data_IF_783614734932
#
_entry.id   IF_783614734932
#
_cell.length_a   1.000
_cell.length_b   1.000
_cell.length_c   1.000
_cell.angle_alpha   90.00
_cell.angle_beta   90.00
_cell.angle_gamma   90.00
#
_symmetry.space_group_name_H-M   'P 1'
#
loop_
_entity.id
_entity.type
_entity.pdbx_description
1 polymer ?
#
# COMPACT_ATOMS: atom_id res chain seq x y z
N UNK A 1 -2.61 30.71 -3.93
CA UNK A 1 -1.29 29.97 -3.78
C UNK A 1 -0.82 28.59 -2.90
N UNK A 2 -0.01 27.76 -3.61
CA UNK A 2 -0.56 26.51 -2.41
C UNK A 2 0.37 26.25 -1.20
N UNK A 3 -0.03 26.47 0.05
CA UNK A 3 0.56 26.89 1.45
C UNK A 3 1.12 25.33 1.74
N UNK A 4 2.81 25.50 1.58
CA UNK A 4 3.38 24.48 2.11
C UNK A 4 3.34 24.55 3.64
N UNK A 5 3.97 23.51 4.74
CA UNK A 5 4.28 23.60 5.86
C UNK A 5 5.61 23.59 6.08
N UNK A 6 6.05 24.09 6.77
CA UNK A 6 7.20 24.25 7.13
C UNK A 6 8.29 22.92 6.44
N UNK A 7 8.10 21.86 6.80
CA UNK A 7 9.05 20.71 6.79
C UNK A 7 8.55 19.75 5.61
N UNK A 8 7.75 20.41 4.63
CA UNK A 8 7.38 19.91 3.48
C UNK A 8 7.95 20.58 2.40
N UNK A 9 7.94 19.66 1.21
CA UNK A 9 7.99 19.60 -0.04
C UNK A 9 7.37 18.99 -1.41
N UNK A 10 7.51 19.68 -2.88
CA UNK A 10 6.88 18.59 -3.65
C UNK A 10 7.48 17.95 -3.96
N UNK A 11 7.39 16.76 -4.38
CA UNK A 11 8.09 15.95 -5.34
C UNK A 11 6.93 15.45 -6.60
N UNK A 12 8.16 15.65 -7.86
CA UNK A 12 7.47 15.16 -9.46
C UNK A 12 7.19 13.17 -8.82
N UNK A 13 6.09 13.28 -9.53
CA UNK A 13 5.77 11.48 -9.59
C UNK A 13 6.86 11.26 -10.62
N UNK A 14 6.83 11.56 -11.50
CA UNK A 14 7.91 11.46 -13.20
C UNK A 14 7.08 11.64 -13.80
N UNK A 15 7.19 10.63 -15.11
CA UNK A 15 5.95 11.03 -16.58
C UNK A 15 4.81 11.62 -16.63
N UNK A 16 4.30 11.55 -15.82
CA UNK A 16 2.85 12.07 -15.61
C UNK A 16 2.68 13.71 -15.21
N UNK A 17 3.39 14.06 -14.75
CA UNK A 17 3.67 15.30 -14.41
C UNK A 17 3.01 15.73 -13.25
N UNK A 18 2.22 14.72 -12.07
CA UNK A 18 1.86 14.58 -11.20
C UNK A 18 2.55 14.92 -9.79
N UNK A 19 2.06 15.55 -8.57
CA UNK A 19 2.76 16.04 -7.97
C UNK A 19 3.00 15.41 -6.52
N UNK A 20 3.85 15.31 -5.32
CA UNK A 20 3.32 14.69 -3.80
C UNK A 20 3.86 15.85 -3.54
N UNK A 21 3.21 16.38 -2.12
CA UNK A 21 3.49 17.03 -1.04
C UNK A 21 3.98 15.74 0.45
N UNK A 22 5.25 15.79 0.35
CA UNK A 22 6.23 15.33 1.47
C UNK A 22 6.31 15.56 2.69
N UNK A 23 6.92 15.07 3.71
CA UNK A 23 7.88 15.94 4.38
C UNK A 23 9.36 15.88 4.56
N UNK A 24 9.98 16.56 4.35
CA UNK A 24 11.32 16.97 3.93
C UNK A 24 12.23 15.59 4.70
N UNK A 25 11.68 15.45 6.09
CA UNK A 25 12.63 14.45 6.63
C UNK A 25 12.15 13.45 7.16
N UNK A 26 10.69 12.93 6.22
CA UNK A 26 10.24 11.69 5.85
C UNK A 26 11.06 10.85 4.97
N UNK A 27 11.09 9.57 5.04
CA UNK A 27 11.19 8.93 3.29
C UNK A 27 11.09 8.86 2.27
N UNK A 28 11.59 9.74 0.95
CA UNK A 28 10.90 9.59 -0.45
C UNK A 28 10.12 8.23 -0.35
N UNK A 29 8.20 8.09 -1.05
CA UNK A 29 7.57 7.06 -1.17
C UNK A 29 8.74 5.86 -1.33
N UNK A 30 8.48 4.50 -0.73
CA UNK A 30 9.36 3.93 -0.63
C UNK A 30 9.07 2.77 -1.65
N UNK A 31 10.22 2.43 -2.03
CA UNK A 31 10.30 1.58 -3.32
C UNK A 31 9.56 0.15 -3.52
N UNK A 32 8.75 0.07 -1.96
CA UNK A 32 7.53 -1.11 -2.10
C UNK A 32 6.12 -0.60 -2.42
N UNK A 33 6.21 0.56 -2.80
CA UNK A 33 4.81 1.39 -3.34
C UNK A 33 5.01 1.19 -5.07
N UNK A 34 6.04 1.30 -4.95
CA UNK A 34 6.29 1.63 -6.87
C UNK A 34 6.37 -0.11 -6.89
N UNK A 35 6.56 -0.85 -6.37
CA UNK A 35 6.68 -2.42 -6.83
C UNK A 35 5.39 -2.92 -6.26
N UNK A 36 4.08 -2.57 -5.25
CA UNK A 36 3.00 -2.89 -5.03
C UNK A 36 2.20 -2.37 -6.09
N UNK A 37 2.20 -1.20 -6.77
CA UNK A 37 1.83 -0.62 -8.03
C UNK A 37 1.67 -1.04 -9.22
N UNK A 38 3.35 -1.69 -9.05
CA UNK A 38 3.79 -2.42 -10.88
C UNK A 38 3.18 -4.46 -10.66
N UNK A 39 2.66 -4.02 -9.65
CA UNK A 39 2.12 -5.32 -9.31
C UNK A 39 0.34 -5.53 -9.60
N UNK A 40 0.25 -4.54 -9.14
CA UNK A 40 -1.57 -4.24 -8.99
C UNK A 40 -2.04 -4.77 -10.62
N UNK A 41 -3.39 -5.16 -10.79
CA UNK A 41 -3.87 -5.36 -12.41
C UNK A 41 -5.45 -4.71 -11.85
N UNK A 42 -5.46 -3.67 -12.69
CA UNK A 42 -7.06 -3.13 -12.83
C UNK A 42 -7.63 -2.89 -14.14
N UNK A 43 -8.86 -2.88 -13.58
CA UNK A 43 -9.96 -2.85 -14.95
C UNK A 43 -10.53 -1.48 -14.87
N UNK A 44 -11.03 -1.19 -16.13
CA UNK A 44 -11.78 0.39 -16.33
C UNK A 44 -12.77 0.40 -15.43
N UNK A 45 -13.08 1.35 -14.75
CA UNK A 45 -13.89 1.96 -13.74
C UNK A 45 -14.08 1.20 -12.87
N UNK A 46 -13.30 0.36 -11.77
CA UNK A 46 -13.04 -0.06 -10.72
C UNK A 46 -13.06 0.78 -9.34
N UNK A 47 -14.06 0.29 -8.49
CA UNK A 47 -13.52 1.62 -7.32
C UNK A 47 -12.46 0.75 -6.43
N UNK A 48 -11.73 1.60 -5.53
CA UNK A 48 -10.40 1.16 -5.11
C UNK A 48 -10.11 1.91 -3.56
N UNK A 49 -9.68 1.17 -3.09
CA UNK A 49 -9.69 1.42 -1.69
C UNK A 49 -8.12 1.28 -1.15
N UNK A 50 -7.36 2.37 -0.96
CA UNK A 50 -5.65 1.90 0.17
C UNK A 50 -5.84 2.05 1.40
N UNK A 51 -5.44 1.09 2.05
CA UNK A 51 -5.69 1.47 3.54
C UNK A 51 -4.01 1.63 4.34
N UNK A 52 -4.25 2.17 4.65
CA UNK A 52 -2.72 3.07 5.07
C UNK A 52 -2.22 4.12 4.09
N UNK A 53 -3.25 4.71 3.42
CA UNK A 53 -2.22 5.16 2.20
C UNK A 53 -1.23 6.03 2.42
N UNK A 54 -0.78 6.80 3.49
CA UNK A 54 0.20 7.77 4.08
C UNK A 54 0.29 8.92 3.13
N UNK A 55 0.90 9.33 2.53
CA UNK A 55 1.24 10.73 1.94
C UNK A 55 0.56 10.58 0.34
N UNK A 56 -0.15 9.79 0.09
CA UNK A 56 -1.50 9.39 -0.89
C UNK A 56 -0.95 9.02 -2.10
N UNK A 57 0.65 8.36 -2.01
CA UNK A 57 1.33 7.87 -3.22
C UNK A 57 0.56 6.45 -4.13
N UNK A 58 -0.24 6.17 -3.76
CA UNK A 58 -0.46 4.69 -4.13
C UNK A 58 -1.67 5.40 -5.04
N UNK A 59 -2.31 6.11 -4.64
CA UNK A 59 -3.94 6.90 -4.87
C UNK A 59 -3.44 7.53 -6.16
N UNK A 60 -2.38 8.35 -5.70
CA UNK A 60 -2.23 9.08 -7.13
C UNK A 60 -1.46 8.34 -8.47
N UNK A 61 -0.62 7.17 -7.99
CA UNK A 61 0.17 6.60 -9.32
C UNK A 61 -1.29 5.89 -9.87
N UNK A 62 -2.30 5.11 -8.81
CA UNK A 62 -2.95 4.60 -9.62
C UNK A 62 -4.00 5.24 -10.69
N UNK A 63 -4.32 6.31 -10.47
CA UNK A 63 -4.87 7.42 -11.06
C UNK A 63 -4.64 7.43 -12.63
N UNK A 64 -4.87 7.18 -13.52
CA UNK A 64 -4.16 7.14 -14.74
C UNK A 64 -3.95 5.79 -15.41
N UNK A 65 -3.99 4.83 -14.16
CA UNK A 65 -3.53 3.55 -14.79
C UNK A 65 -4.72 2.98 -15.99
N UNK A 66 -5.86 3.31 -15.44
CA UNK A 66 -7.16 2.76 -16.33
C UNK A 66 -8.30 3.87 -16.28
N UNK A 67 -9.02 3.68 -16.90
CA UNK A 67 -10.00 4.91 -17.19
C UNK A 67 -11.49 4.58 -16.25
N UNK A 68 -11.94 6.15 -15.72
CA UNK A 68 -12.92 5.75 -14.74
C UNK A 68 -13.14 5.18 -13.31
N UNK A 69 -11.43 5.30 -12.68
CA UNK A 69 -10.90 4.50 -11.49
C UNK A 69 -11.85 5.85 -10.41
N UNK A 70 -12.53 4.96 -9.59
CA UNK A 70 -12.55 5.85 -8.16
C UNK A 70 -12.20 5.09 -7.23
N UNK A 71 -10.85 6.40 -6.64
CA UNK A 71 -9.59 5.78 -6.11
C UNK A 71 -10.13 6.43 -4.39
N UNK A 72 -10.26 5.71 -3.46
CA UNK A 72 -10.06 6.26 -1.58
C UNK A 72 -8.62 5.94 -1.28
N UNK A 73 -8.59 6.61 -0.14
CA UNK A 73 -7.29 6.66 0.11
C UNK A 73 -7.36 7.16 2.22
N UNK A 74 -7.40 6.12 2.78
CA UNK A 74 -7.58 5.52 4.27
C UNK A 74 -6.48 5.69 5.35
N UNK A 75 -6.17 6.96 5.85
CA UNK A 75 -4.84 7.38 6.56
C UNK A 75 -5.20 7.66 8.01
N UNK A 76 -5.17 7.13 9.02
CA UNK A 76 -5.13 6.91 10.67
C UNK A 76 -4.47 8.58 11.06
N UNK A 77 -3.50 8.84 10.56
CA UNK A 77 -2.54 9.92 10.83
C UNK A 77 -3.35 11.17 10.23
N UNK A 78 -3.92 12.28 10.81
CA UNK A 78 -4.44 13.45 10.46
C UNK A 78 -3.00 14.27 9.44
N UNK A 79 -2.18 14.29 9.95
CA UNK A 79 -0.75 15.09 9.15
C UNK A 79 -0.45 14.39 7.94
N UNK A 80 -0.48 13.13 7.65
CA UNK A 80 -0.32 12.19 6.55
C UNK A 80 -1.96 12.63 5.91
N UNK A 81 -2.95 12.33 5.97
CA UNK A 81 -4.17 12.22 5.82
C UNK A 81 -4.64 13.77 5.20
N UNK A 82 -3.80 14.77 5.83
CA UNK A 82 -3.32 16.38 5.21
C UNK A 82 -2.71 16.61 4.37
N UNK A 83 -1.81 15.91 4.18
CA UNK A 83 -0.59 16.20 2.98
C UNK A 83 -1.13 15.18 1.54
N UNK A 84 -1.66 14.13 1.68
CA UNK A 84 -2.60 13.35 1.36
C UNK A 84 -4.06 14.01 0.17
N UNK A 85 -4.44 15.32 1.09
CA UNK A 85 -5.78 15.48 0.48
C UNK A 85 -5.20 16.81 -0.71
N UNK A 86 -4.11 17.18 0.47
CA UNK A 86 -3.54 18.62 -0.46
C UNK A 86 -2.66 18.17 -1.66
N UNK A 87 -1.89 16.94 -1.61
CA UNK A 87 -1.52 16.64 -2.91
C UNK A 87 -2.52 16.47 -3.99
N UNK A 88 -3.69 15.68 -3.93
CA UNK A 88 -5.00 15.17 -4.90
C UNK A 88 -5.64 16.61 -5.14
N UNK A 89 -5.59 18.03 -4.25
CA UNK A 89 -5.65 19.42 -4.78
C UNK A 89 -4.63 19.31 -5.76
N UNK A 90 -3.73 20.04 -5.28
CA UNK A 90 -2.37 19.80 -6.42
C UNK A 90 -1.99 19.47 -8.06
N UNK A 91 -3.09 18.38 -8.11
CA UNK A 91 -3.25 17.34 -8.82
C UNK A 91 -4.71 17.18 -9.67
N UNK A 92 -5.13 18.43 -9.25
CA UNK A 92 -6.47 18.76 -9.82
C UNK A 92 -7.90 17.52 -9.77
N UNK A 93 -7.32 16.19 -8.97
CA UNK A 93 -7.90 15.08 -8.91
C UNK A 93 -8.93 14.18 -7.64
N UNK A 94 -9.57 15.42 -7.17
CA UNK A 94 -10.96 15.55 -5.84
C UNK A 94 -12.05 14.85 -6.47
N UNK A 95 -12.24 14.69 -7.81
CA UNK A 95 -13.40 14.07 -8.47
C UNK A 95 -12.72 12.57 -8.39
N UNK A 96 -11.60 12.14 -8.68
CA UNK A 96 -11.36 10.45 -8.86
C UNK A 96 -10.70 9.72 -7.42
N UNK A 97 -10.53 11.07 -6.69
CA UNK A 97 -9.62 10.48 -5.76
C UNK A 97 -10.24 11.24 -4.14
N UNK A 98 -10.72 10.38 -3.30
CA UNK A 98 -11.37 10.74 -1.68
C UNK A 98 -9.70 10.37 -0.98
N UNK A 99 -9.72 11.29 -0.09
CA UNK A 99 -8.99 10.90 1.06
C UNK A 99 -9.64 11.17 2.36
N UNK A 100 -9.49 9.85 2.95
CA UNK A 100 -10.31 9.94 4.26
C UNK A 100 -9.36 9.62 5.42
N UNK A 101 -9.45 10.53 6.41
CA UNK A 101 -9.03 10.53 7.83
C UNK A 101 -9.76 9.47 8.90
N UNK A 102 -9.50 8.39 8.85
CA UNK A 102 -10.26 7.09 9.72
C UNK A 102 -8.80 5.97 9.81
N UNK A 103 -9.63 5.54 10.85
CA UNK A 103 -8.97 4.31 11.25
C UNK A 103 -9.67 3.42 10.22
N UNK A 104 -9.03 2.41 9.62
CA UNK A 104 -9.74 1.63 8.78
C UNK A 104 -10.55 0.53 9.81
N UNK A 105 -10.13 0.55 10.83
CA UNK A 105 -10.88 -0.51 11.81
C UNK A 105 -12.35 -0.07 11.93
N UNK A 106 -12.57 1.27 11.15
CA UNK A 106 -14.15 1.88 11.81
C UNK A 106 -14.90 2.16 10.27
N UNK A 107 -13.98 1.48 9.22
CA UNK A 107 -14.89 1.88 7.99
C UNK A 107 -16.11 0.90 7.55
N UNK A 108 -16.55 0.01 8.62
CA UNK A 108 -18.04 -0.60 8.35
C UNK A 108 -18.91 0.47 9.05
N UNK A 109 -18.74 1.59 9.80
CA UNK A 109 -19.79 2.83 9.92
C UNK A 109 -19.68 3.47 8.60
N UNK A 110 -18.69 3.53 7.70
CA UNK A 110 -18.66 4.92 6.86
C UNK A 110 -19.33 3.97 5.58
N UNK A 111 -18.78 3.14 5.05
CA UNK A 111 -18.90 2.08 3.69
C UNK A 111 -19.72 1.06 4.05
N UNK A 112 -21.09 0.57 3.21
CA UNK A 112 -21.75 -0.69 2.52
C UNK A 112 -20.81 -1.74 2.98
N UNK A 113 -21.27 -2.84 3.09
CA UNK A 113 -20.90 -4.08 2.68
C UNK A 113 -20.11 -4.53 0.72
N UNK A 114 -19.36 -4.85 0.59
CA UNK A 114 -19.37 -5.25 -0.78
C UNK A 114 -19.64 -3.88 -1.48
N UNK A 115 -18.60 -2.95 -1.37
CA UNK A 115 -18.72 -1.51 -1.87
C UNK A 115 -17.26 -2.00 -3.18
N UNK A 116 -16.11 -2.50 -2.70
CA UNK A 116 -14.93 -1.95 -4.00
C UNK A 116 -14.71 -3.18 -4.75
N UNK A 117 -14.13 -2.96 -5.89
CA UNK A 117 -13.78 -4.06 -6.63
C UNK A 117 -12.53 -4.23 -6.17
N UNK A 118 -11.34 -3.67 -5.95
CA UNK A 118 -10.02 -3.66 -5.11
C UNK A 118 -9.71 -2.96 -3.95
N UNK A 119 -8.89 -4.31 -3.17
CA UNK A 119 -8.59 -3.26 -1.67
C UNK A 119 -6.95 -3.23 -2.04
N UNK A 120 -5.73 -2.22 -1.76
CA UNK A 120 -4.55 -2.08 -1.79
C UNK A 120 -4.15 -1.90 -0.58
N UNK A 121 -3.02 -2.16 0.04
CA UNK A 121 -2.18 -2.06 1.12
C UNK A 121 -0.57 -2.09 1.01
N UNK A 122 0.00 -0.55 1.76
CA UNK A 122 1.36 -1.21 2.05
C UNK A 122 1.35 -0.98 3.60
N UNK A 123 1.17 -1.98 4.28
CA UNK A 123 0.97 -1.92 5.35
C UNK A 123 2.71 -1.35 6.46
N UNK A 124 2.64 -0.58 7.44
CA UNK A 124 3.96 -0.79 8.09
C UNK A 124 4.16 -1.94 9.01
N UNK A 125 5.68 -2.48 8.55
CA UNK A 125 6.26 -3.74 8.82
C UNK A 125 6.32 -3.98 10.41
N UNK A 126 6.28 -3.52 11.09
CA UNK A 126 7.01 -3.42 12.52
C UNK A 126 5.80 -4.36 13.71
N UNK A 127 6.13 -5.40 14.05
CA UNK A 127 6.32 -6.47 15.19
C UNK A 127 6.44 -5.25 16.32
N UNK A 128 5.04 -5.12 17.17
CA UNK A 128 5.33 -5.38 18.65
C UNK A 128 6.36 -5.66 19.15
N UNK A 129 7.31 -5.01 20.06
CA UNK A 129 8.40 -5.53 20.54
C UNK A 129 9.85 -5.62 19.97
N UNK A 130 9.83 -5.44 18.63
CA UNK A 130 11.74 -5.03 18.51
C UNK A 130 11.58 -3.64 18.04
N UNK A 131 12.94 -3.47 18.54
CA UNK A 131 13.58 -2.18 18.25
C UNK A 131 13.58 -1.18 19.28
N UNK A 132 15.01 -0.62 19.68
CA UNK A 132 15.17 0.65 20.36
C UNK A 132 14.27 1.34 20.01
N UNK A 133 13.24 1.76 20.82
CA UNK A 133 12.54 3.19 19.97
C UNK A 133 13.61 4.52 20.37
N UNK A 134 13.20 5.30 19.87
CA UNK A 134 13.90 6.91 20.04
C UNK A 134 12.95 7.68 20.13
N UNK A 135 12.33 8.19 20.98
CA UNK A 135 10.73 8.40 21.67
C UNK A 135 10.22 9.80 21.07
N UNK A 136 11.31 10.72 20.64
CA UNK A 136 11.45 11.75 19.80
C UNK A 136 11.02 11.99 18.33
N UNK A 137 11.26 10.77 17.87
CA UNK A 137 10.85 10.63 16.17
C UNK A 137 9.39 10.56 15.89
N UNK A 138 8.56 11.40 15.12
CA UNK A 138 7.51 11.18 14.30
C UNK A 138 7.10 9.99 13.80
N UNK A 139 8.00 9.08 14.14
CA UNK A 139 8.27 7.41 13.42
C UNK A 139 7.62 6.45 14.83
N UNK A 140 8.02 6.80 16.01
CA UNK A 140 7.80 6.47 17.35
C UNK A 140 6.07 6.73 17.80
N UNK A 141 5.81 8.04 16.92
CA UNK A 141 4.40 8.47 17.16
C UNK A 141 3.51 7.72 16.58
N UNK A 142 3.92 7.60 15.06
CA UNK A 142 3.29 6.38 14.30
C UNK A 142 3.14 5.47 13.89
N UNK A 143 4.26 4.87 15.16
CA UNK A 143 4.31 3.19 15.17
C UNK A 143 2.91 2.97 16.75
N UNK A 144 2.95 3.64 17.32
CA UNK A 144 1.65 3.61 18.65
C UNK A 144 0.78 3.89 18.11
N UNK A 145 0.44 5.21 17.30
CA UNK A 145 -1.43 5.07 16.89
C UNK A 145 -1.33 4.09 15.64
N UNK A 146 -0.89 3.43 15.15
CA UNK A 146 -1.56 2.26 13.68
C UNK A 146 -1.95 0.80 15.26
N UNK A 147 -2.58 1.43 15.42
CA UNK A 147 -3.06 0.07 16.53
C UNK A 147 -3.69 -1.23 15.66
N UNK A 148 -4.28 -1.02 14.40
CA UNK A 148 -4.36 -2.43 13.62
C UNK A 148 -3.75 -3.45 13.59
N UNK A 149 -4.17 -5.09 13.85
CA UNK A 149 -3.44 -6.34 13.49
C UNK A 149 -3.66 -6.45 11.92
N UNK A 150 -2.74 -7.42 11.60
CA UNK A 150 -2.96 -7.88 10.47
C UNK A 150 -4.34 -8.36 10.16
N UNK A 151 -4.96 -9.34 11.01
CA UNK A 151 -6.33 -9.84 11.46
C UNK A 151 -7.33 -8.86 11.52
N UNK A 152 -7.45 -7.41 11.61
CA UNK A 152 -8.27 -6.34 11.48
C UNK A 152 -8.47 -5.97 10.40
N UNK A 153 -7.38 -5.56 9.02
CA UNK A 153 -6.90 -5.51 7.86
C UNK A 153 -7.51 -6.32 6.98
N UNK A 154 -7.43 -7.63 6.85
CA UNK A 154 -7.98 -8.56 6.03
C UNK A 154 -9.44 -8.46 6.75
N UNK A 155 -9.81 -8.82 7.60
CA UNK A 155 -11.02 -8.38 8.29
C UNK A 155 -11.80 -7.42 7.08
N UNK A 156 -11.68 -6.51 7.92
CA UNK A 156 -12.33 -5.20 6.83
C UNK A 156 -11.96 -4.75 5.37
N UNK A 157 -11.19 -5.53 4.92
CA UNK A 157 -10.64 -5.95 3.25
C UNK A 157 -11.89 -6.77 2.89
N UNK A 158 -12.02 -8.34 3.44
CA UNK A 158 -13.18 -8.78 3.30
C UNK A 158 -14.59 -8.24 3.18
N UNK A 159 -14.87 -7.20 4.61
CA UNK A 159 -16.16 -6.62 4.81
C UNK A 159 -15.98 -5.47 3.43
N UNK A 160 -15.08 -4.94 3.01
CA UNK A 160 -15.44 -3.77 1.90
C UNK A 160 -15.15 -4.43 0.40
N UNK A 161 -14.58 -5.75 0.44
CA UNK A 161 -14.62 -6.18 -1.07
C UNK A 161 -15.86 -6.88 -1.86
N UNK A 162 -16.04 -6.87 -3.01
CA UNK A 162 -17.22 -6.96 -3.54
C UNK A 162 -16.97 -8.72 -3.42
N UNK A 163 -18.16 -9.44 -4.18
CA UNK A 163 -17.75 -10.84 -4.58
C UNK A 163 -16.37 -10.49 -5.54
N UNK A 164 -15.47 -12.22 -5.64
CA UNK A 164 -14.36 -11.90 -6.56
C UNK A 164 -13.64 -10.75 -6.61
N UNK A 165 -14.04 -9.44 -6.14
CA UNK A 165 -12.72 -8.42 -5.58
C UNK A 165 -11.24 -8.73 -5.40
N UNK A 166 -10.64 -7.76 -5.30
CA UNK A 166 -9.70 -8.30 -5.34
C UNK A 166 -8.72 -7.47 -3.92
N UNK A 167 -7.69 -8.01 -3.49
CA UNK A 167 -6.61 -7.69 -2.32
C UNK A 167 -5.11 -7.48 -2.83
N UNK A 168 -4.68 -6.55 -2.69
CA UNK A 168 -3.17 -6.37 -3.52
C UNK A 168 -2.30 -5.68 -1.90
N UNK A 169 -1.31 -6.91 -1.59
CA UNK A 169 -0.80 -6.53 -0.51
C UNK A 169 0.82 -6.67 -0.98
N UNK A 170 1.64 -5.68 -0.40
CA UNK A 170 3.04 -6.00 -0.17
C UNK A 170 3.34 -5.92 1.13
N UNK A 171 4.09 -7.13 1.88
CA UNK A 171 4.58 -7.36 2.92
C UNK A 171 5.55 -8.20 3.45
N UNK A 172 6.45 -8.75 4.41
CA UNK A 172 7.49 -9.35 4.49
C UNK A 172 7.44 -10.38 4.45
N UNK A 173 8.17 -11.36 3.86
CA UNK A 173 8.84 -12.37 3.28
C UNK A 173 8.32 -13.80 4.52
N UNK A 174 8.78 -12.99 5.48
CA UNK A 174 9.25 -14.01 6.46
C UNK A 174 7.40 -14.60 7.68
N UNK A 175 6.70 -13.19 7.42
CA UNK A 175 5.61 -13.55 7.50
C UNK A 175 4.63 -13.80 6.75
N UNK A 176 4.27 -14.77 5.98
CA UNK A 176 3.79 -15.00 4.45
C UNK A 176 3.06 -16.02 5.29
N UNK A 177 3.44 -16.84 6.09
CA UNK A 177 2.53 -18.11 6.23
C UNK A 177 1.32 -17.42 7.43
N UNK A 178 1.47 -16.47 7.98
CA UNK A 178 0.84 -15.30 8.70
C UNK A 178 -0.24 -14.65 8.09
N UNK A 179 0.13 -14.41 7.12
CA UNK A 179 -0.79 -13.81 6.07
C UNK A 179 -1.46 -14.45 5.39
N UNK A 180 -0.97 -15.92 4.81
CA UNK A 180 -1.87 -16.80 4.24
C UNK A 180 -3.25 -17.12 4.83
N UNK A 181 -2.69 -17.47 5.98
CA UNK A 181 -3.92 -17.92 7.39
C UNK A 181 -5.06 -17.01 7.34
N UNK A 182 -4.28 -15.58 7.56
CA UNK A 182 -5.15 -14.94 7.91
C UNK A 182 -6.42 -14.68 6.32
N UNK A 183 -5.88 -13.97 5.39
CA UNK A 183 -6.46 -14.34 4.23
C UNK A 183 -7.46 -15.87 4.05
N UNK A 184 -7.39 -17.15 4.33
CA UNK A 184 -7.95 -17.98 4.46
C UNK A 184 -9.35 -17.80 5.64
N UNK A 185 -8.86 -17.53 6.70
CA UNK A 185 -9.86 -17.48 7.75
C UNK A 185 -10.71 -16.36 7.24
N UNK A 186 -10.65 -15.25 6.54
CA UNK A 186 -11.63 -14.42 5.75
C UNK A 186 -11.92 -14.42 4.56
N UNK A 187 -12.03 -15.82 4.16
CA UNK A 187 -12.48 -16.10 2.57
C UNK A 187 -11.69 -15.47 1.19
N UNK A 188 -10.66 -15.11 1.34
CA UNK A 188 -9.87 -14.96 0.46
C UNK A 188 -8.97 -15.55 -0.01
N UNK A 189 -8.65 -15.86 -1.15
CA UNK A 189 -8.17 -16.81 -1.51
C UNK A 189 -6.67 -16.51 -2.03
N UNK A 190 -5.55 -16.75 -1.63
CA UNK A 190 -4.35 -16.31 -2.70
C UNK A 190 -4.05 -16.55 -3.75
N UNK A 191 -4.11 -16.19 -5.01
CA UNK A 191 -4.05 -16.41 -6.23
C UNK A 191 -2.76 -16.17 -6.71
N UNK A 192 -1.98 -14.84 -6.57
CA UNK A 192 -0.73 -14.52 -7.58
C UNK A 192 0.32 -14.45 -5.97
N UNK A 193 1.10 -14.99 -6.29
CA UNK A 193 2.60 -14.43 -4.79
C UNK A 193 4.18 -14.23 -5.94
N UNK A 194 4.42 -13.08 -6.11
CA UNK A 194 6.02 -12.40 -5.89
C UNK A 194 6.93 -12.29 -4.83
N UNK A 195 7.61 -13.31 -5.31
CA UNK A 195 9.26 -12.80 -4.21
C UNK A 195 9.65 -11.74 -4.57
N UNK A 196 10.11 -10.46 -3.57
CA UNK A 196 11.40 -9.94 -3.79
C UNK A 196 12.42 -9.67 -3.14
N UNK A 197 13.81 -10.18 -3.99
CA UNK A 197 15.15 -10.09 -3.31
C UNK A 197 15.94 -8.73 -3.34
N UNK A 198 16.76 -8.70 -2.37
CA UNK A 198 17.62 -7.61 -2.37
C UNK A 198 18.24 -8.05 -4.03
N UNK A 199 19.01 -9.18 -3.75
CA UNK A 199 20.23 -9.65 -4.77
C UNK A 199 20.30 -11.05 -5.03
N UNK A 200 20.06 -12.04 -6.28
CA UNK A 200 20.42 -13.16 -6.37
C UNK A 200 21.12 -13.53 -5.13
N UNK A 201 20.84 -14.63 -4.88
CA UNK A 201 21.62 -15.51 -3.69
C UNK A 201 21.09 -15.25 -2.38
N UNK A 202 20.62 -13.84 -2.31
CA UNK A 202 19.79 -13.50 -0.62
C UNK A 202 19.12 -14.06 -0.60
N UNK A 203 17.83 -14.00 0.54
CA UNK A 203 17.11 -14.27 1.08
C UNK A 203 16.22 -13.29 1.02
N UNK A 204 14.73 -13.88 0.11
CA UNK A 204 13.24 -13.00 -0.27
C UNK A 204 13.49 -11.78 0.79
N UNK A 205 13.26 -10.69 0.70
CA UNK A 205 12.39 -9.41 2.23
C UNK A 205 11.42 -9.64 2.04
N UNK A 206 10.63 -9.40 0.97
CA UNK A 206 9.38 -8.68 0.50
C UNK A 206 8.80 -9.77 -0.59
N UNK A 207 7.09 -9.82 -0.04
CA UNK A 207 6.06 -10.58 -1.13
C UNK A 207 5.31 -9.69 -1.51
N UNK A 208 4.77 -9.57 -2.89
CA UNK A 208 3.82 -9.10 -3.26
C UNK A 208 3.00 -10.50 -3.54
N UNK A 209 1.57 -9.86 -2.80
CA UNK A 209 0.33 -10.80 -2.99
C UNK A 209 -1.03 -10.13 -3.61
N UNK A 210 -1.43 -10.75 -4.51
CA UNK A 210 -2.87 -10.96 -5.09
C UNK A 210 -3.89 -12.36 -4.27
N UNK A 211 -4.75 -11.63 -3.81
CA UNK A 211 -5.55 -12.85 -3.08
C UNK A 211 -7.00 -12.25 -4.04
N UNK A 212 -8.68 -12.91 -3.92
CA UNK A 212 -9.45 -13.31 -4.35
C UNK A 212 -10.84 -13.45 -3.57
N UNK A 213 -11.38 -12.49 -3.02
CA UNK A 213 -12.25 -12.86 -1.92
C UNK A 213 -13.53 -13.77 -3.27
N UNK A 214 -13.55 -15.25 -2.11
CA UNK A 214 -14.22 -15.91 -2.52
C UNK A 214 -13.63 -17.11 -3.64
N UNK A 215 -12.44 -16.81 -3.86
CA UNK A 215 -11.98 -17.13 -5.25
C UNK A 215 -11.39 -18.82 -4.80
N UNK A 216 -11.58 -19.56 -5.89
CA UNK A 216 -11.59 -20.99 -5.74
C UNK A 216 -9.88 -21.40 -5.63
N UNK A 217 -9.72 -22.37 -5.00
CA UNK A 217 -7.97 -22.59 -4.90
C UNK A 217 -7.23 -22.52 -6.46
N UNK A 218 -6.12 -22.37 -6.23
CA UNK A 218 -5.11 -21.90 -7.37
C UNK A 218 -4.00 -21.25 -6.73
N UNK A 219 -2.75 -21.41 -6.49
CA UNK A 219 -1.83 -20.75 -6.58
C UNK A 219 -1.06 -20.32 -6.97
N UNK A 220 -0.61 -19.06 -8.35
CA UNK A 220 0.98 -18.82 -8.89
C UNK A 220 1.91 -18.52 -8.24
N UNK A 221 2.74 -19.29 -8.50
CA UNK A 221 3.86 -18.10 -7.84
C UNK A 221 4.42 -17.71 -8.83
N UNK A 222 4.91 -16.38 -9.46
CA UNK A 222 5.50 -15.74 -10.01
C UNK A 222 7.08 -15.78 -10.41
N UNK A 223 7.96 -15.41 -11.37
CA UNK A 223 9.52 -15.63 -11.40
C UNK A 223 9.69 -14.31 -10.01
N UNK A 224 10.71 -14.72 -9.78
CA UNK A 224 11.26 -12.90 -8.71
C UNK A 224 11.65 -11.59 -9.03
N UNK A 225 11.80 -10.94 -8.31
CA UNK A 225 12.40 -9.55 -8.74
C UNK A 225 13.63 -9.56 -8.08
N UNK A 226 14.38 -9.07 -8.39
CA UNK A 226 15.75 -8.39 -7.88
C UNK A 226 15.88 -7.05 -7.79
N UNK A 227 16.36 -6.13 -6.46
CA UNK A 227 15.86 -5.08 -6.37
C UNK A 227 17.37 -4.01 -6.86
N UNK A 228 18.70 -4.85 -6.61
CA UNK A 228 19.84 -4.62 -7.39
C UNK A 228 20.55 -6.15 -8.43
N UNK A 229 21.44 -5.83 -9.41
CA UNK A 229 22.05 -6.39 -10.18
C UNK A 229 23.21 -6.80 -9.16
N UNK A 230 23.59 -8.31 -9.20
CA UNK A 230 24.86 -8.39 -9.07
C UNK A 230 26.18 -7.73 -10.15
N UNK A 231 26.70 -6.47 -10.00
CA UNK A 231 27.86 -6.18 -10.17
C UNK A 231 28.94 -7.57 -10.45
N UNK A 232 28.99 -8.08 -11.17
CA UNK A 232 30.32 -9.34 -10.57
C UNK A 232 31.30 -8.09 -11.22
N UNK A 233 32.35 -7.82 -10.15
CA UNK A 233 33.48 -7.39 -10.19
C UNK A 233 34.24 -8.65 -11.45
N UNK A 234 34.34 -8.33 -13.19
CA UNK A 234 35.45 -9.11 -13.54
C UNK A 234 36.74 -8.79 -13.01
N UNK A 235 36.93 -9.43 -12.41
CA UNK A 235 38.27 -9.72 -12.13
C UNK A 235 39.18 -10.18 -13.28
N UNK A 236 39.68 -9.62 -14.21
CA UNK A 236 40.56 -9.38 -15.11
C UNK A 236 41.53 -10.71 -14.51
N UNK A 237 41.75 -11.49 -14.88
CA UNK A 237 42.77 -12.62 -14.78
C UNK A 237 43.81 -12.34 -16.45
#
# INVERSE_FOLDING_TARGET
>A
MFKLNNNEKIEDLGDKGLKIIQASDSYRFSVDSILLLNFIRLKNYEKIIDLGTGSGIIPLLLFGKKKGLSIYGIEIQKYLADMARRSVELNKLQDDITIIQEDFRNLKNIFKNQQFDVVVSNPPYVSMGQGKINPSSSRAIARHEIKGSLEDMISVSNYLLKNKGRIYLIYRSAKLIKLVIALKKYSIEPKVIKFIYPRPGENANLVLLEGVKSGKEELKIEGPIFLYSNKKMETNK
#
